data_IF_359176160524
#
_entry.id   IF_359176160524
#
_cell.length_a   1.000
_cell.length_b   1.000
_cell.length_c   1.000
_cell.angle_alpha   90.00
_cell.angle_beta   90.00
_cell.angle_gamma   90.00
#
_symmetry.space_group_name_H-M   'P 1'
#
loop_
_entity.id
_entity.type
_entity.pdbx_description
1 polymer ?
#
# COMPACT_ATOMS: atom_id res chain seq x y z
N UNK A 1 0.20 -21.81 -25.81
CA UNK A 1 1.13 -21.38 -26.23
C UNK A 1 2.22 -21.62 -25.21
N UNK A 2 2.81 -22.77 -25.30
CA UNK A 2 3.93 -23.09 -23.63
C UNK A 2 4.85 -21.47 -23.38
N UNK A 3 5.49 -21.44 -22.10
CA UNK A 3 6.10 -19.93 -21.69
C UNK A 3 7.15 -20.31 -22.43
N UNK A 4 7.97 -21.07 -22.96
CA UNK A 4 9.25 -20.93 -24.01
C UNK A 4 8.97 -21.06 -25.30
N UNK A 5 7.84 -21.26 -25.69
CA UNK A 5 7.63 -20.23 -26.94
C UNK A 5 7.16 -19.10 -27.00
N UNK A 6 6.78 -18.47 -25.90
CA UNK A 6 6.52 -16.94 -25.40
C UNK A 6 7.89 -16.22 -25.29
N UNK A 7 8.51 -16.71 -24.72
CA UNK A 7 9.64 -16.12 -24.77
C UNK A 7 10.93 -15.71 -25.56
N UNK A 8 10.53 -16.85 -26.64
CA UNK A 8 11.55 -16.35 -27.87
C UNK A 8 10.69 -15.97 -28.72
N UNK A 9 9.47 -15.69 -28.83
CA UNK A 9 9.07 -14.64 -29.79
C UNK A 9 9.89 -13.78 -30.33
N UNK A 10 10.25 -13.08 -31.61
CA UNK A 10 10.43 -12.04 -31.83
C UNK A 10 9.49 -10.73 -30.99
N UNK A 11 10.04 -9.74 -30.79
CA UNK A 11 9.71 -8.77 -30.19
C UNK A 11 7.22 -8.26 -31.03
N UNK A 12 8.26 -7.66 -32.30
CA UNK A 12 6.62 -7.34 -32.86
C UNK A 12 5.43 -8.78 -32.74
N UNK A 13 6.14 -10.30 -32.74
CA UNK A 13 5.44 -11.63 -32.78
C UNK A 13 4.74 -11.75 -31.75
N UNK A 14 5.62 -11.49 -30.17
CA UNK A 14 5.29 -11.24 -29.01
C UNK A 14 3.91 -9.90 -28.82
N UNK A 15 4.76 -8.99 -29.25
CA UNK A 15 3.64 -7.62 -28.90
C UNK A 15 2.32 -7.93 -29.10
N UNK A 16 1.71 -8.58 -30.73
CA UNK A 16 0.42 -8.95 -30.88
C UNK A 16 -0.35 -10.15 -30.47
N UNK A 17 0.26 -10.68 -29.10
CA UNK A 17 -0.36 -11.41 -28.20
C UNK A 17 -0.66 -11.02 -26.92
N UNK A 18 0.02 -10.01 -26.82
CA UNK A 18 -0.28 -9.08 -25.44
C UNK A 18 -1.39 -8.89 -24.94
N UNK A 19 -2.65 -8.22 -25.85
CA UNK A 19 -3.81 -8.02 -25.80
C UNK A 19 -4.96 -9.38 -24.95
N UNK A 20 -4.16 -10.29 -26.00
CA UNK A 20 -4.80 -11.60 -26.07
C UNK A 20 -4.55 -12.26 -24.32
N UNK A 21 -3.03 -12.30 -23.65
CA UNK A 21 -2.47 -12.45 -22.78
C UNK A 21 -2.94 -11.76 -21.51
N UNK A 22 -3.47 -10.45 -21.68
CA UNK A 22 -4.02 -9.77 -20.51
C UNK A 22 -5.92 -10.10 -20.54
N UNK A 23 -6.50 -10.31 -21.43
CA UNK A 23 -7.61 -11.01 -21.70
C UNK A 23 -8.41 -12.39 -21.06
N UNK A 24 -6.81 -13.34 -21.57
CA UNK A 24 -6.80 -14.49 -20.86
C UNK A 24 -7.03 -14.25 -19.50
N UNK A 25 -5.98 -13.79 -18.80
CA UNK A 25 -5.22 -13.57 -17.24
C UNK A 25 -6.99 -12.70 -16.90
N UNK A 26 -7.46 -12.07 -17.09
CA UNK A 26 -8.47 -11.02 -17.10
C UNK A 26 -9.47 -10.93 -15.52
N UNK A 27 -9.85 -11.78 -14.95
CA UNK A 27 -10.52 -12.86 -13.82
C UNK A 27 -9.61 -12.78 -12.09
N UNK A 28 -8.51 -12.44 -12.55
CA UNK A 28 -7.16 -12.76 -11.55
C UNK A 28 -6.57 -11.62 -10.92
N UNK A 29 -7.71 -10.18 -11.09
CA UNK A 29 -7.34 -9.22 -11.12
C UNK A 29 -6.14 -8.80 -9.75
N UNK A 30 -5.78 -8.99 -8.41
CA UNK A 30 -5.17 -9.15 -7.46
C UNK A 30 -4.01 -10.26 -7.23
N UNK A 31 -3.77 -11.25 -7.51
CA UNK A 31 -3.52 -12.00 -7.60
C UNK A 31 -1.73 -12.13 -8.43
N UNK A 32 -0.72 -12.28 -7.99
CA UNK A 32 0.51 -12.06 -8.83
C UNK A 32 0.83 -11.92 -10.36
N UNK A 33 0.19 -12.12 -10.72
CA UNK A 33 0.09 -12.39 -12.47
C UNK A 33 -0.16 -14.04 -12.37
N UNK A 34 -0.45 -14.40 -13.63
CA UNK A 34 -0.34 -15.50 -14.09
C UNK A 34 1.15 -15.93 -14.83
N UNK A 35 1.43 -16.95 -15.41
CA UNK A 35 2.99 -16.83 -16.46
C UNK A 35 2.98 -15.85 -17.31
N UNK A 36 1.64 -15.72 -17.88
CA UNK A 36 2.05 -14.61 -19.09
C UNK A 36 2.36 -13.11 -18.68
N UNK A 37 1.20 -13.01 -17.33
CA UNK A 37 1.73 -11.66 -17.00
C UNK A 37 3.28 -11.64 -16.83
N UNK A 38 3.68 -12.24 -16.04
CA UNK A 38 5.15 -12.34 -15.81
C UNK A 38 5.96 -12.09 -17.48
N UNK A 39 5.94 -12.95 -18.25
CA UNK A 39 6.26 -12.83 -19.19
C UNK A 39 6.38 -11.11 -19.97
N UNK A 40 5.47 -10.34 -19.86
CA UNK A 40 5.24 -9.00 -20.27
C UNK A 40 5.93 -8.01 -19.52
N UNK A 41 5.60 -8.64 -18.03
CA UNK A 41 6.66 -7.64 -17.26
C UNK A 41 8.17 -7.55 -17.46
N UNK A 42 9.08 -8.86 -17.88
CA UNK A 42 10.17 -9.06 -18.19
C UNK A 42 10.50 -8.31 -19.76
N UNK A 43 9.20 -8.31 -20.42
CA UNK A 43 9.80 -8.21 -21.35
C UNK A 43 8.89 -6.43 -22.11
N UNK A 44 8.72 -5.16 -20.64
CA UNK A 44 7.95 -4.51 -20.64
C UNK A 44 8.85 -3.10 -20.95
N UNK A 45 10.11 -3.48 -21.46
CA UNK A 45 11.00 -2.49 -22.12
C UNK A 45 11.19 -2.63 -23.56
N UNK A 46 10.50 -3.46 -24.43
CA UNK A 46 10.71 -3.92 -25.86
C UNK A 46 9.84 -2.36 -26.02
N UNK A 47 10.10 -1.86 -27.33
CA UNK A 47 8.75 -0.76 -27.83
C UNK A 47 7.77 -0.97 -28.62
N UNK A 48 7.70 -2.46 -28.95
CA UNK A 48 6.37 -3.23 -28.99
C UNK A 48 5.75 -3.77 -28.19
N UNK A 49 6.12 -4.48 -27.02
CA UNK A 49 5.60 -4.51 -25.85
C UNK A 49 4.93 -3.01 -25.24
N UNK A 50 5.81 -2.09 -25.50
CA UNK A 50 5.49 -0.92 -24.81
C UNK A 50 4.14 0.12 -25.55
N UNK A 51 4.07 -0.07 -26.98
CA UNK A 51 3.19 -0.03 -27.79
C UNK A 51 1.93 -0.99 -27.57
N UNK A 52 1.87 -1.59 -27.38
CA UNK A 52 1.00 -3.11 -27.19
C UNK A 52 0.37 -2.91 -25.75
N UNK A 53 0.94 -2.99 -24.93
CA UNK A 53 0.87 -2.34 -23.30
C UNK A 53 -0.04 -1.09 -22.95
N UNK A 54 0.23 -0.35 -24.07
CA UNK A 54 -0.06 1.69 -24.27
C UNK A 54 -1.43 1.40 -24.91
N UNK A 55 -0.99 0.59 -26.22
CA UNK A 55 -2.52 0.68 -26.84
C UNK A 55 -3.90 -0.15 -25.99
N UNK A 56 -4.09 -1.10 -25.37
CA UNK A 56 -4.48 -1.46 -24.23
C UNK A 56 -5.14 -0.19 -23.27
N UNK A 57 -4.12 0.40 -22.53
CA UNK A 57 -4.57 0.96 -22.28
C UNK A 57 -5.25 3.04 -22.29
N UNK A 58 -5.14 3.17 -23.62
CA UNK A 58 -5.72 4.27 -24.29
C UNK A 58 -6.86 3.41 -25.04
N UNK A 59 -7.26 2.23 -25.61
CA UNK A 59 -8.36 2.03 -25.67
C UNK A 59 -9.97 2.56 -25.12
N UNK A 60 -11.04 2.78 -25.90
CA UNK A 60 -11.91 3.15 -25.45
C UNK A 60 -12.84 2.01 -24.11
N UNK A 61 -12.93 2.57 -23.28
CA UNK A 61 -14.03 1.42 -22.62
C UNK A 61 -15.35 1.59 -22.30
N UNK A 62 -16.55 1.21 -22.35
CA UNK A 62 -18.17 1.35 -23.05
C UNK A 62 -18.22 1.25 -21.41
N UNK A 63 -19.64 2.07 -21.19
CA UNK A 63 -20.25 1.83 -20.00
C UNK A 63 -20.97 0.37 -20.02
N UNK A 64 -20.71 -0.50 -18.95
CA UNK A 64 -21.37 -1.83 -18.71
C UNK A 64 -20.24 -3.05 -19.55
N UNK A 65 -19.00 -2.10 -19.96
CA UNK A 65 -18.30 -3.09 -20.22
C UNK A 65 -17.05 -3.67 -19.29
N UNK A 66 -17.60 -4.85 -18.82
CA UNK A 66 -16.76 -5.03 -17.46
C UNK A 66 -15.51 -6.14 -18.01
N UNK A 67 -15.66 -6.61 -19.41
CA UNK A 67 -14.49 -7.22 -19.88
C UNK A 67 -13.35 -6.70 -20.15
N UNK A 68 -13.72 -5.29 -21.02
CA UNK A 68 -12.59 -4.38 -21.41
C UNK A 68 -12.04 -3.54 -20.32
N UNK A 69 -12.81 -3.21 -19.30
CA UNK A 69 -12.28 -3.08 -18.18
C UNK A 69 -11.53 -3.41 -17.55
N UNK A 70 -11.49 -4.99 -17.25
CA UNK A 70 -10.50 -6.27 -16.67
C UNK A 70 -9.30 -6.09 -16.94
N UNK A 71 -9.49 -6.30 -18.65
CA UNK A 71 -8.13 -6.12 -19.03
C UNK A 71 -7.38 -4.57 -18.88
N UNK A 72 -8.06 -3.15 -18.85
CA UNK A 72 -7.33 -1.92 -18.68
C UNK A 72 -7.05 -2.77 -16.70
N UNK A 73 -7.10 -2.49 -16.27
CA UNK A 73 -7.36 -3.16 -14.59
C UNK A 73 -6.34 -4.28 -14.69
N UNK A 74 -6.04 -5.28 -15.43
CA UNK A 74 -4.57 -6.22 -15.68
C UNK A 74 -3.16 -5.12 -16.41
N UNK A 75 -3.58 -4.48 -17.22
CA UNK A 75 -2.68 -4.20 -17.63
C UNK A 75 -2.52 -2.81 -16.86
N UNK A 76 -2.89 -1.91 -15.82
CA UNK A 76 -2.43 -1.47 -14.82
C UNK A 76 -1.77 -2.21 -13.57
N UNK A 77 -2.32 -2.73 -13.19
CA UNK A 77 -2.44 -3.37 -11.72
C UNK A 77 -1.05 -4.34 -11.74
N UNK A 78 -1.18 -5.03 -12.82
CA UNK A 78 -0.68 -6.57 -12.44
C UNK A 78 0.53 -6.46 -13.79
N UNK A 79 0.88 -5.47 -14.59
CA UNK A 79 1.86 -5.25 -15.40
C UNK A 79 2.25 -3.84 -14.88
N UNK A 80 2.36 -2.57 -15.24
CA UNK A 80 2.73 -1.11 -14.95
C UNK A 80 3.27 -1.37 -13.43
N UNK A 81 2.37 -1.61 -12.34
CA UNK A 81 2.97 -1.51 -11.06
C UNK A 81 3.88 -2.13 -10.58
N UNK A 82 3.75 -3.10 -11.45
CA UNK A 82 5.34 -4.17 -10.53
C UNK A 82 6.48 -3.49 -11.53
N UNK A 83 6.40 -2.60 -12.28
CA UNK A 83 8.10 -2.28 -13.35
C UNK A 83 8.49 -1.67 -12.41
N UNK A 84 10.06 -1.50 -12.47
CA UNK A 84 10.74 -0.36 -12.36
C UNK A 84 10.30 1.01 -12.62
N UNK A 85 10.95 1.85 -12.09
CA UNK A 85 10.54 3.34 -12.31
C UNK A 85 11.20 3.49 -13.81
N UNK A 86 12.22 3.21 -14.22
CA UNK A 86 12.83 3.45 -15.56
C UNK A 86 11.86 2.82 -16.35
N UNK A 87 11.34 1.11 -16.13
CA UNK A 87 10.46 0.99 -17.06
C UNK A 87 9.01 1.34 -17.46
N UNK A 88 8.76 2.25 -16.32
CA UNK A 88 7.78 2.70 -16.53
C UNK A 88 7.66 4.13 -17.71
N UNK A 89 8.98 4.87 -17.82
CA UNK A 89 8.77 6.14 -18.55
C UNK A 89 8.13 5.68 -19.66
N UNK A 90 8.58 5.32 -20.60
CA UNK A 90 7.48 5.31 -22.10
C UNK A 90 6.29 4.81 -21.81
N UNK A 91 5.69 4.13 -20.68
CA UNK A 91 3.85 4.01 -20.88
C UNK A 91 3.71 5.58 -20.04
N UNK A 92 4.32 6.67 -19.71
CA UNK A 92 3.66 7.86 -19.46
C UNK A 92 2.65 8.31 -20.21
N UNK A 93 3.12 8.67 -21.53
CA UNK A 93 1.57 9.25 -22.50
C UNK A 93 0.43 8.19 -22.56
N UNK A 94 0.56 6.76 -22.12
CA UNK A 94 -0.43 6.04 -21.79
C UNK A 94 -1.47 6.24 -20.24
N UNK A 95 -0.32 6.43 -19.65
CA UNK A 95 -0.83 6.85 -18.70
C UNK A 95 -1.55 8.00 -18.18
N UNK A 96 -1.31 8.71 -18.63
CA UNK A 96 -1.74 10.47 -18.93
C UNK A 96 -3.05 10.19 -19.45
N UNK A 97 -3.48 9.44 -20.78
CA UNK A 97 -4.62 9.33 -21.74
C UNK A 97 -5.72 8.46 -20.79
N UNK A 98 -5.29 7.51 -20.37
CA UNK A 98 -6.38 6.93 -19.12
C UNK A 98 -6.38 7.58 -18.24
N UNK A 99 -5.75 8.38 -17.30
CA UNK A 99 -6.22 9.30 -16.63
C UNK A 99 -7.20 10.46 -17.22
N UNK A 100 -7.06 10.62 -18.14
CA UNK A 100 -8.02 11.73 -18.64
C UNK A 100 -9.05 11.34 -19.33
N UNK A 101 -9.56 10.21 -19.61
CA UNK A 101 -10.78 9.04 -19.52
C UNK A 101 -11.76 9.73 -19.20
N UNK A 102 -12.89 10.25 -19.80
CA UNK A 102 -14.23 11.01 -19.25
C UNK A 102 -15.09 9.56 -19.47
N UNK A 103 -16.00 9.65 -17.99
CA UNK A 103 -16.60 8.74 -18.12
C UNK A 103 -18.15 9.22 -17.78
N UNK A 104 -18.20 10.47 -17.56
CA UNK A 104 -19.51 11.36 -17.52
C UNK A 104 -20.45 10.88 -17.80
N UNK A 105 -20.84 10.33 -18.90
CA UNK A 105 -21.46 9.85 -19.76
C UNK A 105 -22.19 8.17 -18.88
N UNK A 106 -21.51 7.45 -18.11
CA UNK A 106 -21.47 6.33 -17.15
C UNK A 106 -22.56 6.85 -16.38
N UNK A 107 -23.42 5.42 -16.78
CA UNK A 107 -24.60 5.37 -15.52
C UNK A 107 -23.80 5.62 -14.05
N UNK A 108 -24.07 6.37 -13.20
CA UNK A 108 -23.55 7.03 -11.91
C UNK A 108 -24.31 5.98 -10.81
N UNK A 109 -23.52 5.67 -10.11
CA UNK A 109 -23.33 4.76 -8.91
C UNK A 109 -23.18 3.14 -8.95
N UNK A 110 -22.81 2.89 -10.66
CA UNK A 110 -23.13 1.42 -11.17
C UNK A 110 -21.44 0.93 -10.63
N UNK A 111 -21.50 -0.70 -10.30
CA UNK A 111 -20.02 -0.84 -9.81
C UNK A 111 -19.16 -1.02 -11.21
N UNK A 112 -19.30 -0.82 -12.53
CA UNK A 112 -18.68 -0.05 -13.64
C UNK A 112 -18.24 0.94 -13.27
N UNK A 113 -19.02 2.22 -13.02
CA UNK A 113 -18.85 3.82 -13.22
C UNK A 113 -17.67 3.58 -11.71
N UNK A 114 -17.78 2.99 -10.89
CA UNK A 114 -17.01 2.72 -9.12
C UNK A 114 -15.19 2.53 -9.83
N UNK A 115 -15.33 1.69 -10.45
CA UNK A 115 -14.43 0.72 -10.82
C UNK A 115 -13.91 1.36 -11.94
N UNK A 116 -14.00 1.75 -12.36
CA UNK A 116 -13.39 2.75 -13.98
C UNK A 116 -12.86 3.96 -13.14
N UNK A 117 -13.75 4.72 -12.27
CA UNK A 117 -13.71 5.54 -11.70
C UNK A 117 -12.10 5.76 -11.16
N UNK A 118 -11.65 4.28 -10.10
CA UNK A 118 -10.76 4.06 -9.49
C UNK A 118 -9.62 3.84 -10.13
N UNK A 119 -10.06 2.92 -11.70
CA UNK A 119 -8.53 2.48 -12.74
C UNK A 119 -8.52 4.42 -12.98
N UNK A 120 -9.28 4.92 -13.22
CA UNK A 120 -8.14 6.49 -13.56
C UNK A 120 -7.98 7.22 -12.91
N UNK A 121 -8.27 7.05 -11.71
CA UNK A 121 -7.55 7.82 -10.47
C UNK A 121 -5.86 6.96 -10.28
N UNK A 122 -5.91 5.76 -9.89
CA UNK A 122 -4.81 4.82 -10.21
C UNK A 122 -3.55 5.32 -11.65
N UNK A 123 -4.79 5.87 -12.54
CA UNK A 123 -3.12 5.50 -14.05
C UNK A 123 -2.87 6.91 -13.75
N UNK A 124 -3.97 8.16 -13.06
CA UNK A 124 -3.18 9.76 -12.63
C UNK A 124 -1.99 9.55 -11.59
N UNK A 125 -2.24 8.84 -10.25
CA UNK A 125 -1.54 8.56 -8.90
C UNK A 125 -0.13 8.18 -10.04
N UNK A 126 -0.21 7.29 -10.98
CA UNK A 126 1.31 6.19 -11.24
C UNK A 126 1.91 7.18 -12.24
N UNK A 127 1.40 8.30 -12.85
CA UNK A 127 1.39 9.19 -14.09
C UNK A 127 2.40 10.49 -13.27
N UNK A 128 1.75 10.66 -12.09
CA UNK A 128 2.42 11.67 -11.22
C UNK A 128 3.76 11.22 -10.60
N UNK A 129 3.29 9.96 -10.55
CA UNK A 129 4.61 9.07 -9.79
C UNK A 129 5.61 9.14 -10.79
N UNK A 130 5.85 8.72 -12.20
CA UNK A 130 6.63 8.12 -13.43
C UNK A 130 7.53 9.72 -13.46
N UNK A 131 6.30 11.16 -13.66
CA UNK A 131 7.07 11.71 -14.21
C UNK A 131 7.83 13.01 -13.21
N UNK A 132 7.43 12.98 -11.69
CA UNK A 132 8.49 13.63 -10.67
C UNK A 132 9.27 12.08 -10.27
N UNK A 133 10.11 12.37 -10.32
CA UNK A 133 11.01 11.28 -9.17
C UNK A 133 11.47 11.51 -8.39
N UNK A 134 10.93 12.26 -7.46
CA UNK A 134 11.29 13.34 -6.33
C UNK A 134 9.57 12.96 -5.36
N UNK A 135 8.45 12.84 -5.92
CA UNK A 135 6.99 12.64 -5.35
C UNK A 135 7.01 11.68 -4.50
N UNK A 136 6.75 12.37 -3.21
CA UNK A 136 6.43 11.00 -2.04
C UNK A 136 5.07 11.49 -1.56
N UNK A 137 3.91 10.63 -1.59
CA UNK A 137 3.36 10.89 -0.47
C UNK A 137 2.16 9.45 0.34
N UNK A 138 1.15 10.02 0.71
CA UNK A 138 0.39 9.07 2.05
C UNK A 138 -0.48 8.60 1.13
N UNK A 139 -1.20 7.94 1.34
CA UNK A 139 -2.77 7.33 0.97
C UNK A 139 -3.29 8.60 1.41
N UNK A 140 -4.46 9.17 0.26
CA UNK A 140 -5.45 10.11 0.55
C UNK A 140 -6.74 9.74 0.77
N UNK A 141 -6.68 8.27 0.32
CA UNK A 141 -8.21 7.76 0.40
C UNK A 141 -7.59 5.93 0.11
N UNK A 142 -8.73 5.31 0.76
CA UNK A 142 -8.54 3.33 0.80
C UNK A 142 -8.13 3.08 -0.89
N UNK A 143 -8.22 3.92 -2.10
CA UNK A 143 -7.78 3.43 -3.35
C UNK A 143 -6.91 3.79 -3.77
N UNK A 144 -6.31 4.98 -3.05
CA UNK A 144 -4.60 4.96 -3.83
C UNK A 144 -3.54 3.75 -3.17
N UNK A 145 -3.33 3.28 -4.40
CA UNK A 145 -2.64 2.11 -4.63
C UNK A 145 -1.56 2.45 -4.98
N UNK A 146 -0.89 3.53 -5.37
CA UNK A 146 0.54 3.81 -5.45
C UNK A 146 1.15 4.34 -4.10
N UNK A 147 0.63 5.50 -3.39
CA UNK A 147 1.80 6.17 -2.28
C UNK A 147 2.41 4.75 -1.68
N UNK A 148 2.44 3.78 -1.07
CA UNK A 148 2.96 2.90 -0.59
C UNK A 148 4.64 2.65 -1.53
N UNK A 149 4.07 2.68 -2.82
CA UNK A 149 5.50 2.40 -3.41
C UNK A 149 6.00 3.35 -3.80
N UNK A 150 5.74 5.02 -3.24
CA UNK A 150 6.22 5.85 -3.35
C UNK A 150 7.23 6.22 -1.98
N UNK A 151 6.43 5.75 -1.05
CA UNK A 151 7.39 5.47 -0.04
C UNK A 151 8.72 4.46 0.18
N UNK A 152 8.47 3.36 -0.62
CA UNK A 152 8.67 2.40 -0.54
C UNK A 152 10.33 2.85 -1.41
N UNK A 153 10.10 3.08 -2.40
CA UNK A 153 10.81 3.62 -3.29
C UNK A 153 11.95 5.15 -3.62
N UNK A 154 11.35 5.90 -2.61
CA UNK A 154 11.94 7.10 -2.25
C UNK A 154 12.14 7.93 -1.11
N UNK A 155 12.09 6.88 0.08
CA UNK A 155 12.50 7.67 1.20
C UNK A 155 13.16 6.25 1.61
N UNK A 156 14.64 6.25 2.47
CA UNK A 156 15.18 5.63 3.11
C UNK A 156 15.82 5.82 4.13
N UNK A 157 15.68 6.78 4.85
CA UNK A 157 15.80 7.07 6.22
C UNK A 157 15.15 7.62 6.89
N UNK A 158 15.31 7.55 8.57
CA UNK A 158 13.78 7.72 9.33
C UNK A 158 14.04 8.94 9.59
N UNK A 159 14.69 10.29 9.17
CA UNK A 159 14.70 11.62 9.15
C UNK A 159 13.74 11.99 7.53
N UNK A 160 13.80 11.29 6.43
CA UNK A 160 12.99 11.56 5.31
C UNK A 160 11.82 10.59 5.71
N UNK A 161 11.64 9.83 6.25
CA UNK A 161 10.15 9.33 6.69
C UNK A 161 9.29 9.76 7.17
N UNK A 162 10.01 10.66 9.09
CA UNK A 162 9.61 11.26 9.70
C UNK A 162 7.98 12.42 9.43
N UNK A 163 8.38 13.08 8.07
CA UNK A 163 6.69 13.83 7.71
C UNK A 163 6.08 13.34 7.67
N UNK A 164 5.96 11.84 6.63
CA UNK A 164 4.95 11.46 6.43
C UNK A 164 4.15 9.76 7.73
N UNK A 165 4.89 10.04 9.07
CA UNK A 165 4.47 8.97 10.00
C UNK A 165 2.96 9.36 10.35
N UNK A 166 2.93 10.56 10.71
CA UNK A 166 1.58 10.92 11.39
C UNK A 166 0.27 10.69 10.69
N UNK A 167 0.39 10.75 9.30
CA UNK A 167 -0.65 10.58 8.27
C UNK A 167 -0.38 9.18 8.00
N UNK A 168 1.05 8.47 8.12
CA UNK A 168 0.67 6.55 8.21
C UNK A 168 0.02 6.17 9.41
N UNK A 169 0.08 6.87 10.51
CA UNK A 169 -0.55 6.50 11.66
C UNK A 169 -2.41 6.46 11.87
N UNK A 170 -2.31 7.23 10.94
CA UNK A 170 -3.88 8.39 11.24
C UNK A 170 -4.50 6.81 10.13
N UNK A 171 -4.00 5.99 9.18
CA UNK A 171 -4.45 4.89 8.88
C UNK A 171 -4.23 3.26 9.44
N UNK A 172 -3.74 3.75 10.65
CA UNK A 172 -3.85 2.56 11.46
C UNK A 172 -5.25 2.26 12.66
N UNK A 173 -5.82 3.15 12.22
CA UNK A 173 -7.41 3.79 12.78
C UNK A 173 -8.43 2.76 12.88
N UNK A 174 -8.51 1.93 11.58
CA UNK A 174 -9.13 0.83 10.81
C UNK A 174 -8.12 0.06 10.23
N UNK A 175 -8.36 -1.31 10.92
CA UNK A 175 -7.77 -2.60 9.99
C UNK A 175 -8.71 -2.99 8.93
N UNK A 176 -9.87 -2.52 8.26
CA UNK A 176 -10.40 -3.26 7.41
C UNK A 176 -10.28 -1.98 6.24
N UNK A 177 -9.91 -0.60 6.27
CA UNK A 177 -8.61 0.00 5.29
C UNK A 177 -8.10 -0.37 4.84
N UNK A 178 -8.00 -0.23 3.15
CA UNK A 178 -6.78 -0.95 2.64
C UNK A 178 -5.52 -0.36 2.84
N UNK A 179 -5.34 0.44 2.93
CA UNK A 179 -4.16 1.24 3.57
C UNK A 179 -3.88 0.88 4.81
N UNK A 180 -4.63 -0.17 6.01
CA UNK A 180 -3.78 -0.08 7.03
C UNK A 180 -2.62 -1.29 6.91
N UNK A 181 -2.43 -2.38 6.31
CA UNK A 181 -1.45 -2.82 5.91
C UNK A 181 -0.14 -2.26 5.50
N UNK A 182 -0.50 -2.03 4.09
CA UNK A 182 1.04 -0.96 3.85
C UNK A 182 1.54 0.08 4.37
N UNK A 183 0.65 0.94 5.32
CA UNK A 183 1.13 1.67 6.31
C UNK A 183 2.06 1.33 7.15
N UNK A 184 1.45 0.33 8.17
CA UNK A 184 1.49 -0.33 8.78
C UNK A 184 3.38 -0.90 8.62
N UNK A 185 3.90 -1.45 7.27
CA UNK A 185 4.74 -1.92 6.69
C UNK A 185 5.70 -0.97 6.74
N UNK A 186 5.51 0.11 6.34
CA UNK A 186 5.99 1.25 5.94
C UNK A 186 6.25 2.24 7.10
N UNK A 187 5.74 2.50 8.38
CA UNK A 187 6.26 2.62 9.50
C UNK A 187 7.38 1.41 10.19
N UNK A 188 7.02 0.36 9.66
CA UNK A 188 8.39 -0.59 10.71
C UNK A 188 9.85 -0.83 9.80
N UNK A 189 9.68 0.21 8.55
CA UNK A 189 10.93 0.05 8.07
C UNK A 189 11.57 1.28 8.70
N UNK A 190 11.12 1.59 9.74
CA UNK A 190 12.01 2.73 10.60
C UNK A 190 11.71 2.59 12.33
N UNK A 191 11.54 1.62 12.75
CA UNK A 191 10.91 1.04 13.72
C UNK A 191 10.95 2.06 15.05
N UNK A 192 12.12 2.29 15.29
CA UNK A 192 12.35 3.09 16.59
C UNK A 192 11.96 4.76 16.50
N UNK A 193 12.20 5.46 15.37
CA UNK A 193 11.57 6.68 14.83
C UNK A 193 9.93 6.48 15.09
N UNK A 194 9.15 5.42 14.15
CA UNK A 194 7.75 5.39 14.17
C UNK A 194 7.13 5.17 15.59
N UNK A 195 8.26 4.35 16.86
CA UNK A 195 7.57 4.18 18.16
C UNK A 195 7.86 5.44 18.94
N UNK A 196 8.76 6.28 18.92
CA UNK A 196 8.73 7.89 19.42
C UNK A 196 7.21 8.19 19.01
N UNK A 197 7.30 8.40 17.65
CA UNK A 197 5.64 8.92 16.80
C UNK A 197 4.50 8.49 17.37
N UNK A 198 4.09 7.11 17.72
CA UNK A 198 3.58 6.41 18.07
C UNK A 198 3.10 6.61 19.99
N UNK A 199 3.73 7.21 20.50
CA UNK A 199 3.58 7.48 21.82
C UNK A 199 2.86 8.52 21.37
N UNK A 200 3.01 9.70 21.21
CA UNK A 200 2.18 11.28 20.69
C UNK A 200 0.83 10.82 19.99
N UNK A 201 0.72 9.85 19.24
CA UNK A 201 -0.54 8.84 19.01
C UNK A 201 -1.05 8.28 19.84
N UNK A 202 -0.84 7.30 20.97
CA UNK A 202 -1.21 6.74 22.02
C UNK A 202 -1.43 7.83 23.10
N UNK A 203 -0.74 8.99 23.41
CA UNK A 203 -1.25 9.78 23.86
C UNK A 203 -2.84 10.98 23.70
N UNK A 204 -3.02 10.83 22.22
CA UNK A 204 -4.20 11.42 21.86
C UNK A 204 -5.26 10.50 21.71
N UNK A 205 -5.14 9.34 21.64
CA UNK A 205 -6.19 7.95 21.27
C UNK A 205 -6.46 8.02 23.22
N UNK A 206 -5.82 7.95 23.77
CA UNK A 206 -6.19 8.00 25.19
C UNK A 206 -7.30 8.72 25.87
N UNK A 207 -6.82 10.01 25.44
CA UNK A 207 -7.74 11.40 25.66
C UNK A 207 -9.26 10.93 24.83
N UNK A 208 -9.07 10.49 23.35
CA UNK A 208 -10.22 10.24 22.84
C UNK A 208 -10.93 8.94 23.67
N UNK A 209 -10.47 8.28 24.35
CA UNK A 209 -10.86 6.65 24.47
C UNK A 209 -11.09 5.86 23.35
N UNK A 210 -10.22 5.75 22.85
CA UNK A 210 -10.13 4.94 21.10
C UNK A 210 -9.92 3.80 21.57
N UNK A 211 -10.38 3.07 22.25
CA UNK A 211 -9.62 1.65 22.35
C UNK A 211 -9.38 0.82 20.99
N UNK A 212 -9.80 0.54 20.63
CA UNK A 212 -9.59 0.32 18.94
C UNK A 212 -8.24 0.66 18.44
N UNK A 213 -8.04 1.92 17.91
CA UNK A 213 -6.57 2.89 17.78
C UNK A 213 -5.83 2.23 19.00
N UNK A 214 -6.24 2.27 20.26
CA UNK A 214 -4.83 1.99 21.09
C UNK A 214 -4.51 0.58 21.19
N UNK A 215 -5.19 -0.01 20.89
CA UNK A 215 -4.49 -1.80 20.61
C UNK A 215 -3.56 -1.69 19.65
N UNK A 216 -4.40 -1.38 18.23
CA UNK A 216 -3.37 -1.25 16.80
C UNK A 216 -1.63 -0.70 17.37
N UNK A 217 -2.10 0.77 17.91
CA UNK A 217 -0.79 1.22 18.31
C UNK A 217 0.15 0.70 19.50
N UNK A 218 -0.42 -0.13 20.17
CA UNK A 218 0.42 -0.94 21.16
C UNK A 218 0.98 -2.47 20.35
N UNK A 219 -0.05 -3.09 19.56
CA UNK A 219 0.13 -3.62 18.47
C UNK A 219 1.38 -3.70 17.69
N UNK A 220 1.56 -2.38 17.14
CA UNK A 220 2.59 -2.20 16.39
C UNK A 220 3.61 -1.77 17.28
N UNK A 221 3.76 -1.27 18.54
CA UNK A 221 5.39 -1.09 19.13
C UNK A 221 5.69 -2.73 19.30
N UNK A 222 4.58 -3.32 19.89
CA UNK A 222 5.11 -4.92 20.19
C UNK A 222 5.74 -5.89 19.34
N UNK A 223 4.87 -5.73 17.96
CA UNK A 223 5.50 -6.42 17.15
C UNK A 223 6.59 -5.88 16.00
N UNK A 224 6.38 -5.04 16.22
CA UNK A 224 7.35 -3.99 14.79
C UNK A 224 9.08 -3.51 15.26
N UNK A 225 8.84 -2.84 16.45
CA UNK A 225 9.69 -2.22 16.99
C UNK A 225 10.45 -2.88 18.08
N UNK A 226 12.02 -3.10 17.76
CA UNK A 226 12.78 -3.36 18.96
C UNK A 226 13.00 -3.56 19.95
N UNK A 227 12.87 -4.01 21.16
CA UNK A 227 12.58 -3.79 22.55
C UNK A 227 13.75 -2.54 22.81
N UNK A 228 13.47 -1.61 23.26
CA UNK A 228 14.80 -0.55 23.23
C UNK A 228 14.81 1.12 24.03
N UNK A 229 15.02 1.84 24.03
CA UNK A 229 14.85 3.24 24.28
C UNK A 229 13.69 3.58 23.79
N UNK A 230 13.30 3.37 22.79
CA UNK A 230 12.47 3.66 21.73
C UNK A 230 11.38 3.75 22.18
N UNK A 231 10.85 2.69 23.09
CA UNK A 231 9.89 2.03 23.77
C UNK A 231 9.71 3.39 24.84
N UNK A 232 10.35 3.95 25.50
CA UNK A 232 10.59 4.43 26.92
C UNK A 232 9.57 5.90 26.35
N UNK A 233 9.30 6.52 25.66
CA UNK A 233 8.20 7.61 25.38
C UNK A 233 6.71 7.34 25.52
N UNK A 234 6.18 5.85 25.45
CA UNK A 234 5.32 5.36 25.57
C UNK A 234 4.50 4.93 26.75
N UNK A 235 5.86 4.60 27.67
CA UNK A 235 5.71 3.89 29.26
C UNK A 235 4.91 5.03 29.81
N UNK A 236 4.60 5.98 29.87
CA UNK A 236 3.88 6.86 31.25
C UNK A 236 2.21 6.75 30.27
N UNK A 237 1.79 6.43 28.85
CA UNK A 237 1.05 6.42 28.30
C UNK A 237 0.11 5.27 28.68
N UNK A 238 0.84 4.23 28.13
CA UNK A 238 0.59 2.48 28.47
C UNK A 238 -0.02 2.72 30.15
N UNK A 239 0.78 3.00 30.43
CA UNK A 239 0.00 3.01 32.51
C UNK A 239 -0.54 3.50 32.79
N UNK A 240 -0.87 4.80 32.16
CA UNK A 240 -1.99 5.39 32.10
C UNK A 240 -3.33 4.95 31.93
N UNK A 241 -3.23 3.71 30.95
CA UNK A 241 -4.50 3.20 30.06
C UNK A 241 -4.14 1.97 31.14
N UNK A 242 -3.16 1.31 31.19
CA UNK A 242 -3.47 0.03 31.88
C UNK A 242 -4.20 0.50 33.57
N UNK A 243 -3.88 1.55 34.23
CA UNK A 243 -5.20 2.22 35.20
C UNK A 243 -6.42 2.63 34.90
N UNK A 244 -6.80 3.29 33.58
CA UNK A 244 -8.01 3.44 33.71
C UNK A 244 -9.13 2.47 33.37
N UNK A 245 -8.08 1.50 32.25
CA UNK A 245 -9.08 0.47 32.59
C UNK A 245 -8.93 -0.78 33.51
N UNK A 246 -8.30 -0.44 34.59
CA UNK A 246 -8.78 -1.07 36.13
C UNK A 246 -10.00 -1.53 36.37
N UNK A 247 -10.21 -2.72 36.65
CA UNK A 247 -11.81 -2.67 36.71
C UNK A 247 -13.07 -3.07 35.95
N UNK A 248 -12.84 -2.69 34.62
CA UNK A 248 -13.42 -2.72 33.63
C UNK A 248 -14.02 -4.58 33.46
N UNK A 249 -14.95 -4.43 33.08
CA UNK A 249 -15.53 -5.84 32.69
C UNK A 249 -16.01 -6.06 31.57
N UNK A 250 -15.92 -5.21 30.61
CA UNK A 250 -15.61 -5.08 29.41
C UNK A 250 -14.35 -5.90 28.03
N UNK A 251 -15.18 -6.92 27.58
CA UNK A 251 -13.81 -8.18 27.14
C UNK A 251 -13.00 -7.56 26.85
N UNK A 252 -13.51 -6.27 25.54
CA UNK A 252 -12.56 -5.89 24.78
C UNK A 252 -11.72 -4.82 25.15
N UNK A 253 -11.86 -3.97 26.59
CA UNK A 253 -11.31 -4.01 28.03
C UNK A 253 -9.97 -4.44 28.40
N UNK A 254 -10.62 -5.84 28.96
CA UNK A 254 -10.06 -6.55 29.57
C UNK A 254 -9.19 -7.38 28.49
N UNK A 255 -8.94 -7.27 27.20
CA UNK A 255 -7.91 -7.78 25.74
C UNK A 255 -6.70 -6.97 26.08
N UNK A 256 -7.52 -5.18 25.80
CA UNK A 256 -6.69 -4.17 25.24
C UNK A 256 -5.41 -3.70 26.89
N UNK A 257 -6.39 -4.02 28.25
CA UNK A 257 -5.79 -4.11 29.72
C UNK A 257 -4.72 -5.47 29.77
N UNK A 258 -4.47 -6.26 28.72
CA UNK A 258 -3.75 -7.52 29.21
C UNK A 258 -2.23 -7.19 28.42
N UNK A 259 -2.92 -7.05 27.02
CA UNK A 259 -1.45 -6.29 26.50
C UNK A 259 -0.70 -5.36 26.32
N UNK A 260 -1.54 -4.02 26.90
CA UNK A 260 -0.64 -2.93 27.78
C UNK A 260 0.30 -3.68 28.94
N UNK A 261 -0.31 -4.53 29.96
CA UNK A 261 1.13 -4.91 30.73
C UNK A 261 1.41 -5.92 29.99
N UNK A 262 1.41 -6.96 29.11
CA UNK A 262 2.32 -7.46 28.25
C UNK A 262 3.39 -6.96 27.87
N UNK A 263 3.09 -5.42 27.33
CA UNK A 263 4.09 -4.55 26.88
C UNK A 263 5.02 -4.07 27.58
N UNK A 264 4.28 -3.41 28.97
CA UNK A 264 4.80 -3.01 30.46
C UNK A 264 6.20 -4.42 30.19
N UNK A 265 5.72 -5.44 30.71
CA UNK A 265 6.43 -6.14 31.22
C UNK A 265 7.78 -6.67 30.65
N UNK A 266 7.26 -6.45 29.39
CA UNK A 266 8.30 -6.75 27.81
C UNK A 266 9.70 -5.31 28.27
N UNK A 267 9.07 -4.11 28.69
CA UNK A 267 9.90 -3.25 28.80
C UNK A 267 10.88 -3.81 29.81
N UNK A 268 10.24 -3.65 30.52
CA UNK A 268 11.06 -4.12 32.29
C UNK A 268 12.34 -5.21 32.82
N UNK A 269 11.95 -6.22 31.56
CA UNK A 269 12.65 -7.17 31.36
C UNK A 269 13.99 -6.99 30.97
N UNK A 270 13.57 -6.04 29.75
CA UNK A 270 14.80 -5.42 28.77
C UNK A 270 15.30 -4.67 29.50
N UNK A 271 15.03 -3.76 30.38
CA UNK A 271 15.94 -2.56 31.35
C UNK A 271 16.42 -3.45 32.35
N UNK A 272 16.23 -4.17 33.24
CA UNK A 272 16.49 -5.21 33.75
C UNK A 272 17.88 -6.41 33.69
N UNK A 273 17.77 -6.67 32.14
CA UNK A 273 19.11 -7.33 31.63
C UNK A 273 19.97 -6.27 30.90
N UNK A 274 19.29 -5.00 30.76
CA UNK A 274 20.70 -4.20 30.45
C UNK A 274 21.10 -3.11 31.79
N UNK A 275 20.96 -3.20 32.96
CA UNK A 275 21.48 -3.52 34.21
C UNK A 275 22.41 -3.93 34.34
N UNK A 276 21.98 -5.55 34.02
CA UNK A 276 23.23 -6.80 34.49
C UNK A 276 24.60 -6.33 33.81
N UNK A 277 24.29 -5.81 32.76
CA UNK A 277 25.19 -5.86 31.34
C UNK A 277 26.00 -4.33 31.63
N UNK A 278 26.22 -3.55 32.81
CA UNK A 278 27.02 -2.56 32.62
C UNK A 278 27.43 -2.78 34.38
#
# INVERSE_FOLDING_TARGET
MNREQLTTLGEKAFAEKVPTMLWSDRETLFKDGSEDIEIIRSRASEPATVEAVSSVLTSPIADEDYDTLRVHQKALYSVLFKLSFEKLQPYRPALAALAALDISDFAHRSSHYAQTSILIQNAGLLERFVADSKAVWVSKDKFDMVSDRTLAERVHTAEEMRPYMPELFDWLADANNPPFTPCRDQLARFPETAAVVAAEFLAKANEEKDTEYQHFLIDFVYDCVPVGESWIPMREHVQALVKDLDGSKDDDDEELRGEANEWLTRLEQWEASNKEQK
#
